data_IF_448107164701
#
_entry.id   IF_448107164701
#
_cell.length_a   1.000
_cell.length_b   1.000
_cell.length_c   1.000
_cell.angle_alpha   90.00
_cell.angle_beta   90.00
_cell.angle_gamma   90.00
#
_symmetry.space_group_name_H-M   'P 1'
#
loop_
_entity.id
_entity.type
_entity.pdbx_description
1 polymer ?
#
# COMPACT_ATOMS: atom_id res chain seq x y z
N UNK A 1 10.79 -5.66 -15.69
CA UNK A 1 11.09 -5.20 -14.41
C UNK A 1 11.34 -6.35 -13.90
N UNK A 2 12.91 -6.78 -13.52
CA UNK A 2 12.97 -7.73 -12.88
C UNK A 2 12.75 -8.12 -11.07
N UNK A 3 12.11 -8.62 -10.55
CA UNK A 3 11.82 -8.48 -9.42
C UNK A 3 10.61 -7.98 -8.96
N UNK A 4 9.60 -7.10 -9.72
CA UNK A 4 8.27 -7.08 -9.32
C UNK A 4 7.65 -8.71 -9.40
N UNK A 5 7.03 -8.49 -8.55
CA UNK A 5 5.82 -9.46 -8.18
C UNK A 5 4.70 -9.38 -7.40
N UNK A 6 3.81 -9.51 -8.04
CA UNK A 6 2.13 -9.21 -7.67
C UNK A 6 1.41 -10.41 -7.21
N UNK A 7 0.93 -11.15 -6.23
CA UNK A 7 -0.16 -12.42 -6.36
C UNK A 7 -1.36 -12.11 -5.59
N UNK A 8 -2.40 -12.27 -6.34
CA UNK A 8 -3.42 -12.63 -5.74
C UNK A 8 -4.02 -13.80 -5.84
N UNK A 9 -4.89 -13.95 -4.35
CA UNK A 9 -5.87 -14.97 -4.21
C UNK A 9 -6.73 -15.05 -5.35
N UNK A 10 -7.30 -13.55 -5.65
CA UNK A 10 -8.26 -13.88 -6.95
C UNK A 10 -7.98 -13.86 -8.26
N UNK A 11 -8.32 -15.44 -9.17
CA UNK A 11 -7.29 -15.13 -10.44
C UNK A 11 -8.06 -14.28 -11.68
N UNK A 12 -9.08 -13.45 -11.22
CA UNK A 12 -9.43 -12.51 -12.49
C UNK A 12 -10.96 -11.77 -11.88
N UNK A 13 -10.84 -10.86 -12.64
CA UNK A 13 -12.53 -10.10 -12.93
C UNK A 13 -13.53 -11.26 -12.01
N UNK A 14 -14.51 -10.29 -11.39
CA UNK A 14 -15.30 -11.61 -9.96
C UNK A 14 -16.46 -10.75 -10.08
N UNK A 15 -17.30 -11.45 -10.05
CA UNK A 15 -19.16 -10.55 -10.90
C UNK A 15 -19.61 -10.81 -9.60
N UNK A 16 -20.45 -9.30 -9.36
CA UNK A 16 -21.23 -9.57 -8.08
C UNK A 16 -20.94 -8.42 -6.92
N UNK A 17 -21.01 -8.07 -5.78
CA UNK A 17 -20.93 -7.01 -4.67
C UNK A 17 -19.91 -7.09 -3.46
N UNK A 18 -19.70 -8.60 -3.58
CA UNK A 18 -18.33 -8.66 -3.33
C UNK A 18 -17.46 -9.56 -3.55
N UNK A 19 -17.57 -10.38 -4.49
CA UNK A 19 -16.42 -10.59 -5.76
C UNK A 19 -15.66 -12.13 -5.13
N UNK A 20 -15.67 -12.04 -4.10
CA UNK A 20 -15.09 -13.44 -2.83
C UNK A 20 -15.46 -12.83 -1.19
N UNK A 21 -15.64 -13.73 -0.77
CA UNK A 21 -15.78 -13.01 0.62
C UNK A 21 -14.13 -13.23 1.09
N UNK A 22 -13.09 -13.60 1.17
CA UNK A 22 -12.22 -13.47 1.08
C UNK A 22 -10.80 -12.51 0.17
N UNK A 23 -9.97 -12.22 0.08
CA UNK A 23 -8.84 -12.25 -0.54
C UNK A 23 -7.71 -11.63 -0.44
N UNK A 24 -6.58 -12.02 -0.65
CA UNK A 24 -5.19 -11.49 -0.77
C UNK A 24 -4.81 -10.86 -1.61
N UNK A 25 -3.47 -9.98 -1.47
CA UNK A 25 -2.77 -9.32 -2.61
C UNK A 25 -1.27 -9.26 -1.74
N UNK A 26 -0.57 -9.64 -2.51
CA UNK A 26 0.72 -9.44 -1.95
C UNK A 26 1.75 -8.75 -3.18
N UNK A 27 2.35 -8.38 -2.89
CA UNK A 27 3.52 -7.36 -3.47
C UNK A 27 4.96 -7.69 -3.28
N UNK A 28 5.85 -7.89 -4.08
CA UNK A 28 7.22 -7.75 -3.81
C UNK A 28 7.99 -6.56 -4.80
N UNK A 29 8.59 -5.99 -3.70
CA UNK A 29 9.39 -4.54 -4.81
C UNK A 29 10.52 -4.30 -4.48
N UNK A 30 11.68 -4.68 -5.54
CA UNK A 30 12.92 -4.74 -5.66
C UNK A 30 13.43 -3.26 -4.55
N UNK A 31 14.14 -2.96 -3.48
CA UNK A 31 14.88 -2.22 -2.46
C UNK A 31 15.46 -1.26 -3.66
N UNK A 32 16.10 -2.07 -4.71
CA UNK A 32 17.14 -1.16 -5.73
C UNK A 32 16.02 -0.16 -6.59
N UNK A 33 15.44 0.25 -6.43
CA UNK A 33 14.16 1.15 -6.99
C UNK A 33 14.18 2.54 -6.39
N UNK A 34 14.73 2.55 -5.01
CA UNK A 34 14.97 3.62 -3.98
C UNK A 34 16.24 4.01 -5.07
N UNK A 35 17.06 3.33 -5.13
CA UNK A 35 18.80 4.18 -5.48
C UNK A 35 18.51 4.29 -7.12
N UNK A 36 17.50 3.09 -7.45
CA UNK A 36 17.10 4.07 -9.24
C UNK A 36 16.63 5.79 -9.41
N UNK A 37 15.61 5.70 -8.45
CA UNK A 37 14.67 6.74 -8.69
C UNK A 37 14.95 8.12 -7.90
N UNK A 38 15.82 7.97 -6.67
CA UNK A 38 15.85 8.83 -5.93
C UNK A 38 17.25 8.68 -5.29
N UNK A 39 18.16 7.88 -5.75
CA UNK A 39 19.82 8.09 -5.41
C UNK A 39 19.69 7.44 -4.06
N UNK A 40 19.26 6.80 -3.25
CA UNK A 40 18.87 6.20 -2.13
C UNK A 40 18.79 4.86 -1.72
N UNK A 41 19.97 4.55 -1.27
CA UNK A 41 19.99 3.06 -1.07
C UNK A 41 19.73 2.70 0.55
N UNK A 42 18.90 1.60 0.47
CA UNK A 42 18.14 1.48 1.77
C UNK A 42 18.79 0.36 2.70
N UNK A 43 19.21 0.35 3.58
CA UNK A 43 20.34 -0.33 4.91
C UNK A 43 19.58 -0.79 5.67
N UNK A 44 19.59 -2.02 6.31
CA UNK A 44 19.01 -2.22 7.96
C UNK A 44 19.73 -1.06 8.64
N UNK A 45 18.50 -1.56 9.38
CA UNK A 45 18.20 -0.20 10.50
C UNK A 45 17.80 1.47 10.01
N UNK A 46 17.88 1.68 8.79
CA UNK A 46 17.28 2.81 8.37
C UNK A 46 16.02 2.94 8.17
N UNK A 47 15.54 4.06 8.85
CA UNK A 47 13.97 4.58 8.96
C UNK A 47 13.40 4.78 7.62
N UNK A 48 12.40 4.80 7.08
CA UNK A 48 11.17 5.69 6.35
C UNK A 48 10.25 6.46 7.28
N UNK A 49 9.32 6.82 6.05
CA UNK A 49 8.12 7.71 6.23
C UNK A 49 7.26 6.54 5.50
N UNK A 50 5.89 5.94 5.76
CA UNK A 50 5.00 5.51 4.88
C UNK A 50 3.77 5.49 5.45
N UNK A 51 2.69 5.01 4.88
CA UNK A 51 1.22 4.49 5.36
C UNK A 51 1.37 3.53 4.09
N UNK A 52 0.27 2.68 4.61
CA UNK A 52 -0.83 1.50 3.75
C UNK A 52 -1.90 1.88 3.54
N UNK A 53 -2.94 1.65 2.41
CA UNK A 53 -4.26 2.27 2.44
C UNK A 53 -4.96 1.25 2.08
N UNK A 54 -6.37 1.15 1.98
CA UNK A 54 -7.54 0.54 1.74
C UNK A 54 -8.43 1.26 1.23
N UNK A 55 -8.98 1.47 -0.02
CA UNK A 55 -10.30 1.94 -0.35
C UNK A 55 -11.07 1.35 -1.34
N UNK A 56 -12.16 2.11 -1.50
CA UNK A 56 -13.08 1.54 -2.70
C UNK A 56 -14.80 2.59 -2.33
N UNK A 57 -14.09 3.77 -3.02
CA UNK A 57 -15.39 4.90 -3.27
C UNK A 57 -15.95 4.45 -4.33
N UNK A 58 -16.06 3.41 -4.93
CA UNK A 58 -17.36 2.74 -6.03
C UNK A 58 -17.95 1.72 -5.61
N UNK A 59 -17.47 1.29 -4.34
CA UNK A 59 -18.57 -0.18 -3.54
C UNK A 59 -20.03 0.52 -2.95
N UNK A 60 -20.48 -0.58 -2.63
CA UNK A 60 -21.71 -0.38 -2.15
C UNK A 60 -21.60 0.58 -0.75
N UNK A 61 -20.76 0.06 -0.06
CA UNK A 61 -20.46 1.26 0.93
C UNK A 61 -19.12 1.64 1.40
N UNK A 62 -18.94 2.83 0.27
CA UNK A 62 -17.77 3.23 0.84
C UNK A 62 -16.89 3.68 1.67
N UNK A 63 -15.25 3.08 1.55
CA UNK A 63 -14.44 3.25 2.97
C UNK A 63 -13.25 3.52 2.45
N UNK A 64 -12.32 4.04 3.53
CA UNK A 64 -11.49 4.34 3.69
C UNK A 64 -10.64 4.54 5.03
N UNK A 65 -9.86 3.15 4.51
CA UNK A 65 -8.55 2.61 5.99
C UNK A 65 -7.28 2.83 6.01
N UNK A 66 -6.60 3.36 7.04
CA UNK A 66 -5.04 3.59 6.64
C UNK A 66 -4.32 3.04 7.81
N UNK A 67 -3.12 2.22 7.90
CA UNK A 67 -2.36 1.95 8.98
C UNK A 67 -1.63 2.94 9.78
N UNK A 68 -1.48 4.05 9.68
CA UNK A 68 -1.40 5.19 10.33
C UNK A 68 -2.02 5.78 10.30
N UNK A 69 -2.44 6.84 11.22
CA UNK A 69 -4.13 7.17 11.33
C UNK A 69 -3.80 8.56 10.75
N UNK A 70 -4.79 9.47 9.72
CA UNK A 70 -4.62 10.29 9.30
C UNK A 70 -5.80 11.25 9.75
N UNK A 71 -5.22 12.81 10.14
CA UNK A 71 -6.16 13.41 10.92
C UNK A 71 -6.52 13.98 9.95
N UNK A 72 -7.61 14.25 8.97
CA UNK A 72 -8.26 15.56 8.25
C UNK A 72 -9.78 15.12 8.64
N UNK A 73 -10.61 16.35 8.34
CA UNK A 73 -11.90 16.14 8.11
C UNK A 73 -12.31 15.49 7.28
N UNK A 74 -11.47 14.98 5.74
CA UNK A 74 -12.17 14.41 4.62
C UNK A 74 -11.14 13.26 4.62
N UNK A 75 -11.30 12.07 3.52
CA UNK A 75 -10.63 11.54 3.79
C UNK A 75 -9.50 11.52 2.30
N UNK A 76 -8.35 12.05 3.23
CA UNK A 76 -7.27 12.56 2.00
C UNK A 76 -5.65 11.64 2.47
N UNK A 77 -5.77 10.50 1.02
CA UNK A 77 -4.35 9.87 1.25
C UNK A 77 -3.16 10.48 1.35
N UNK A 78 -3.02 11.43 0.72
CA UNK A 78 -2.05 12.58 0.16
C UNK A 78 -1.25 13.56 1.07
N UNK A 79 -1.07 12.87 2.67
CA UNK A 79 -0.68 13.83 3.83
C UNK A 79 0.58 13.09 4.27
N UNK A 80 1.98 13.33 3.81
CA UNK A 80 3.25 12.91 4.18
C UNK A 80 3.31 13.03 5.73
N UNK A 81 2.67 13.87 6.41
CA UNK A 81 2.67 14.47 7.35
C UNK A 81 2.41 13.08 8.58
N UNK A 82 0.97 12.74 8.06
CA UNK A 82 0.88 11.69 8.74
C UNK A 82 0.90 10.22 8.47
N UNK A 83 2.49 9.60 7.55
CA UNK A 83 3.15 8.86 7.58
C UNK A 83 3.57 7.95 9.16
N UNK A 84 3.64 6.91 9.18
CA UNK A 84 4.15 6.07 10.15
C UNK A 84 5.87 5.84 9.80
N UNK A 85 6.19 5.24 11.01
CA UNK A 85 7.61 5.42 10.86
C UNK A 85 7.68 3.54 10.25
N UNK A 86 8.40 3.63 9.65
CA UNK A 86 9.28 1.84 8.68
C UNK A 86 10.56 1.87 9.65
N UNK A 87 11.21 0.30 9.50
CA UNK A 87 12.58 0.23 10.15
C UNK A 87 12.87 -0.51 9.17
N UNK A 88 13.67 -0.47 8.28
CA UNK A 88 14.07 -2.20 7.51
C UNK A 88 15.06 -2.59 8.07
N UNK A 89 14.96 -3.47 7.97
CA UNK A 89 16.08 -4.94 8.62
C UNK A 89 16.82 -5.89 7.84
#
# INVERSE_FOLDING_TARGET
>A
MDGFEIISSVKGPISGYHGAEFWTLAYKLPLSLFDKYYEAKIRSGQAARANFYKCGDETETPHFGAWSPVRTPQPDFHRPEYFGRLIFQ
#
